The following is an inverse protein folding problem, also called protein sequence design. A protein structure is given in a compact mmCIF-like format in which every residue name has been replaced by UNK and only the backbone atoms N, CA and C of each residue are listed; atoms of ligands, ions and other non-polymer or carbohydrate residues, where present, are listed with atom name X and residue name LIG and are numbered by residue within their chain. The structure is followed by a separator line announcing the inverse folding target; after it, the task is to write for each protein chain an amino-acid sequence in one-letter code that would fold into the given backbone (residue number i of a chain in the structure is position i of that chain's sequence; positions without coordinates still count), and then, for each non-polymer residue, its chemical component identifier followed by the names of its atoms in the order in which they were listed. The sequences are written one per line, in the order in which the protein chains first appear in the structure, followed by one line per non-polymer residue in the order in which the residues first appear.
data_IF_980936020486
#
_entry.id   IF_980936020486
#
_cell.length_a   1.000
_cell.length_b   1.000
_cell.length_c   1.000
_cell.angle_alpha   90.00
_cell.angle_beta   90.00
_cell.angle_gamma   90.00
#
_symmetry.space_group_name_H-M   'P 1'
#
loop_
_entity.id
_entity.type
_entity.pdbx_description
1 polymer ?
#
# COMPACT_ATOMS: atom_id res chain seq x y z
N UNK A 1 -7.99 -16.69 -12.83
CA UNK A 1 -7.61 -15.70 -13.01
C UNK A 1 -6.69 -15.10 -11.34
N UNK A 2 -5.79 -14.73 -11.53
CA UNK A 2 -5.45 -14.77 -10.49
C UNK A 2 -4.68 -13.45 -10.56
N UNK A 3 -4.53 -12.27 -9.20
CA UNK A 3 -4.14 -10.74 -9.19
C UNK A 3 -3.81 -10.46 -7.79
N UNK A 4 -2.93 -9.90 -7.52
CA UNK A 4 -2.91 -9.37 -6.09
C UNK A 4 -3.20 -8.12 -6.11
N UNK A 5 -3.80 -7.63 -4.27
CA UNK A 5 -4.36 -6.24 -4.33
C UNK A 5 -3.23 -5.80 -3.39
N UNK A 6 -2.82 -6.34 -2.48
CA UNK A 6 -1.16 -5.78 -1.88
C UNK A 6 -0.49 -6.75 -1.53
N UNK A 7 1.06 -6.05 -1.33
CA UNK A 7 1.82 -7.14 -0.48
C UNK A 7 2.88 -6.13 0.46
N UNK A 8 2.83 -6.22 1.13
CA UNK A 8 3.19 -5.73 2.59
C UNK A 8 4.29 -6.63 3.46
N UNK A 9 5.30 -5.83 3.82
CA UNK A 9 6.60 -6.60 4.69
C UNK A 9 6.02 -6.80 6.13
N UNK A 10 5.94 -8.20 6.29
CA UNK A 10 5.93 -8.43 7.90
C UNK A 10 7.09 -8.83 8.56
N UNK A 11 7.48 -8.46 9.21
CA UNK A 11 9.59 -8.52 9.98
C UNK A 11 10.10 -9.55 8.61
N UNK A 12 9.89 -11.11 9.29
CA UNK A 12 10.72 -11.22 7.88
C UNK A 12 10.15 -12.19 6.28
N UNK A 13 8.95 -11.86 6.57
CA UNK A 13 8.23 -12.54 5.99
C UNK A 13 6.86 -11.14 5.29
N UNK A 14 6.32 -11.64 3.68
CA UNK A 14 5.37 -11.29 3.37
C UNK A 14 4.29 -11.39 3.14
N UNK A 15 3.08 -10.14 3.84
CA UNK A 15 1.76 -10.23 4.10
C UNK A 15 1.40 -10.06 2.40
N UNK A 16 0.55 -11.73 2.08
CA UNK A 16 -0.18 -11.39 0.44
C UNK A 16 -1.42 -11.56 0.48
N UNK A 17 -2.44 -10.07 0.04
CA UNK A 17 -3.46 -10.37 -0.59
C UNK A 17 -3.61 -10.61 -1.83
N UNK A 18 -4.44 -11.47 -2.08
CA UNK A 18 -4.68 -11.63 -3.58
C UNK A 18 -5.64 -12.27 -4.00
N UNK A 19 -6.43 -12.71 -5.18
CA UNK A 19 -7.77 -13.32 -5.84
C UNK A 19 -7.14 -14.11 -6.50
N UNK A 20 -7.50 -15.67 -6.12
CA UNK A 20 -7.24 -17.06 -6.92
C UNK A 20 -8.62 -16.94 -7.26
N UNK A 21 -8.76 -17.83 -8.59
CA UNK A 21 -10.08 -18.36 -9.25
C UNK A 21 -11.28 -17.81 -8.47
N UNK A 22 -11.18 -16.22 -8.57
CA UNK A 22 -12.27 -15.45 -7.76
C UNK A 22 -12.53 -15.11 -6.12
N UNK A 23 -11.70 -16.49 -5.80
CA UNK A 23 -11.23 -16.05 -4.00
C UNK A 23 -10.51 -15.20 -3.60
N UNK A 24 -10.97 -14.31 -2.50
CA UNK A 24 -9.90 -13.39 -2.02
C UNK A 24 -9.01 -14.36 -1.10
N UNK A 25 -7.89 -14.33 -1.19
CA UNK A 25 -6.82 -15.23 -0.02
C UNK A 25 -6.14 -13.88 0.63
N UNK A 26 -5.73 -14.30 1.88
CA UNK A 26 -4.81 -13.59 3.07
C UNK A 26 -3.83 -14.54 2.91
N UNK A 27 -2.46 -14.31 2.87
CA UNK A 27 -1.68 -15.75 3.26
C UNK A 27 -0.16 -14.50 3.88
N UNK A 28 0.64 -15.53 4.84
CA UNK A 28 2.31 -15.29 4.82
C UNK A 28 2.99 -16.19 4.31
N UNK A 29 3.52 -15.35 3.24
CA UNK A 29 4.98 -15.86 2.45
C UNK A 29 6.31 -15.30 3.01
N UNK A 30 6.69 -16.63 3.55
CA UNK A 30 8.44 -16.68 3.25
C UNK A 30 9.10 -16.32 1.99
N UNK A 31 10.31 -15.43 1.88
CA UNK A 31 10.32 -14.59 0.69
C UNK A 31 12.25 -14.60 0.71
N UNK A 32 12.72 -15.22 -0.40
CA UNK A 32 13.81 -15.14 -0.52
C UNK A 32 14.50 -14.28 -1.90
N UNK A 33 15.00 -13.05 -1.00
CA UNK A 33 14.95 -12.14 -2.05
C UNK A 33 16.22 -12.54 -2.98
N UNK A 34 16.69 -11.92 -4.00
CA UNK A 34 17.63 -11.95 -4.72
C UNK A 34 18.06 -10.51 -4.88
N UNK A 35 19.21 -10.01 -4.39
CA UNK A 35 20.34 -8.86 -5.10
C UNK A 35 21.03 -9.18 -5.91
N UNK A 36 21.63 -7.78 -6.56
CA UNK A 36 22.81 -7.86 -7.09
C UNK A 36 23.76 -6.88 -6.98
N UNK A 37 25.32 -7.67 -7.07
CA UNK A 37 26.42 -7.09 -6.34
C UNK A 37 27.85 -6.69 -8.08
N UNK A 38 27.84 -5.73 -8.35
CA UNK A 38 28.85 -5.55 -8.94
C UNK A 38 30.09 -5.92 -9.30
N UNK A 39 30.47 -6.63 -10.28
CA UNK A 39 31.46 -7.45 -10.53
C UNK A 39 32.58 -6.88 -11.94
N UNK A 40 33.68 -7.16 -11.86
CA UNK A 40 34.62 -6.53 -13.18
C UNK A 40 34.37 -7.94 -14.11
N UNK A 41 34.29 -9.16 -14.14
CA UNK A 41 34.20 -9.97 -14.54
C UNK A 41 32.46 -10.07 -15.91
N UNK A 42 32.82 -10.28 -17.07
CA UNK A 42 31.55 -10.37 -17.87
C UNK A 42 30.27 -11.59 -17.00
N UNK A 43 29.14 -11.24 -17.10
CA UNK A 43 28.15 -12.24 -16.74
C UNK A 43 27.24 -12.16 -17.64
N UNK A 44 26.08 -12.46 -17.33
CA UNK A 44 25.06 -12.77 -18.18
C UNK A 44 23.75 -11.81 -17.82
N UNK A 45 24.24 -11.00 -16.47
CA UNK A 45 23.50 -9.91 -16.08
C UNK A 45 23.86 -8.43 -15.99
N UNK A 46 23.96 -7.84 -16.41
CA UNK A 46 24.01 -5.53 -16.80
C UNK A 46 22.72 -5.07 -15.68
N UNK A 47 23.78 -3.80 -15.46
CA UNK A 47 22.89 -2.76 -14.88
C UNK A 47 22.34 -1.95 -16.17
N UNK A 48 21.42 -1.29 -15.84
CA UNK A 48 20.49 -0.15 -16.90
C UNK A 48 22.05 0.43 -17.78
N UNK A 49 22.71 1.10 -16.89
CA UNK A 49 24.09 1.65 -17.66
C UNK A 49 25.15 0.23 -18.05
N UNK A 50 24.95 -1.01 -18.12
CA UNK A 50 25.80 -1.60 -18.75
C UNK A 50 27.24 -2.21 -17.58
N UNK A 51 26.80 -2.03 -16.47
CA UNK A 51 27.81 -2.59 -15.58
C UNK A 51 27.53 -4.22 -15.56
N UNK A 52 28.99 -4.63 -15.46
CA UNK A 52 28.16 -6.09 -15.02
C UNK A 52 28.04 -6.32 -13.52
N UNK A 53 27.15 -7.12 -13.33
CA UNK A 53 26.35 -7.71 -11.93
C UNK A 53 26.32 -8.95 -11.68
N UNK A 54 26.11 -9.21 -10.28
CA UNK A 54 25.97 -11.13 -10.78
C UNK A 54 25.01 -11.04 -9.03
N UNK A 55 23.67 -11.97 -9.50
CA UNK A 55 23.06 -11.88 -8.59
C UNK A 55 23.65 -12.46 -7.19
N UNK A 56 22.67 -12.12 -6.11
CA UNK A 56 23.03 -12.64 -4.42
C UNK A 56 21.54 -13.22 -4.07
N UNK A 57 21.26 -14.36 -4.20
CA UNK A 57 20.05 -14.85 -3.53
C UNK A 57 20.45 -15.00 -2.08
N UNK A 58 19.37 -15.08 -1.08
CA UNK A 58 19.53 -14.89 0.13
C UNK A 58 18.46 -15.57 0.99
N UNK A 59 18.68 -16.13 1.93
CA UNK A 59 17.42 -17.22 2.49
C UNK A 59 16.14 -16.39 2.97
N UNK A 60 16.47 -15.45 3.75
CA UNK A 60 15.74 -14.63 4.15
C UNK A 60 15.71 -12.92 4.38
N UNK A 61 14.77 -12.41 3.95
CA UNK A 61 14.44 -10.55 4.00
C UNK A 61 15.66 -10.51 4.94
N UNK A 62 15.56 -11.02 6.25
CA UNK A 62 16.80 -10.69 7.40
C UNK A 62 17.75 -10.71 6.95
N UNK A 63 18.16 -11.91 6.79
CA UNK A 63 19.76 -11.79 5.97
C UNK A 63 20.32 -11.19 4.56
N UNK A 64 19.31 -10.65 3.73
CA UNK A 64 19.46 -9.68 2.78
C UNK A 64 19.32 -8.18 3.68
N UNK A 65 18.70 -7.92 4.60
CA UNK A 65 19.05 -6.37 5.30
C UNK A 65 20.01 -6.78 5.70
N UNK A 66 20.62 -7.64 6.52
CA UNK A 66 21.93 -7.47 7.22
C UNK A 66 23.33 -7.27 5.88
N UNK A 67 22.91 -8.17 4.51
CA UNK A 67 24.03 -8.18 3.78
C UNK A 67 23.75 -6.61 3.47
N UNK A 68 22.81 -5.97 2.93
CA UNK A 68 23.00 -4.54 2.52
C UNK A 68 23.21 -3.63 4.17
N UNK A 69 23.29 -4.04 4.87
CA UNK A 69 24.05 -3.43 5.90
C UNK A 69 25.46 -3.28 5.84
N UNK A 70 25.87 -4.43 5.16
CA UNK A 70 27.25 -4.50 5.17
C UNK A 70 28.13 -4.23 4.17
N UNK A 71 27.25 -3.35 2.97
CA UNK A 71 27.76 -2.04 2.12
C UNK A 71 27.24 -0.77 2.28
N UNK A 72 26.96 -0.21 3.28
CA UNK A 72 26.57 0.83 3.51
C UNK A 72 27.44 1.89 3.62
N UNK A 73 28.88 1.83 3.34
CA UNK A 73 29.81 2.27 2.98
C UNK A 73 30.53 2.49 1.47
N UNK A 74 29.46 1.36 1.03
CA UNK A 74 30.04 0.74 -0.86
C UNK A 74 28.32 0.50 -1.39
N UNK A 75 27.38 1.56 -1.43
CA UNK A 75 26.14 1.40 -2.02
C UNK A 75 26.06 1.60 -3.48
N UNK A 76 27.45 1.93 -4.59
CA UNK A 76 27.18 2.00 -5.88
C UNK A 76 27.55 0.59 -6.20
N UNK A 77 27.84 -0.09 -4.97
CA UNK A 77 28.52 -1.61 -5.88
C UNK A 77 27.33 -2.93 -5.65
N UNK A 78 26.13 -2.36 -4.75
CA UNK A 78 24.71 -3.17 -4.82
C UNK A 78 23.61 -2.58 -5.88
N UNK A 79 22.92 -3.41 -6.12
CA UNK A 79 22.18 -3.48 -7.38
C UNK A 79 20.89 -4.14 -7.02
N UNK A 80 19.42 -3.65 -7.29
CA UNK A 80 18.44 -4.08 -7.39
C UNK A 80 17.31 -3.40 -6.35
N UNK A 81 16.12 -3.47 -6.11
CA UNK A 81 14.81 -3.26 -5.32
C UNK A 81 14.85 -3.29 -4.21
N UNK A 82 15.66 -2.76 -2.56
CA UNK A 82 15.74 -3.09 -1.35
C UNK A 82 13.96 -3.02 -0.78
N UNK A 83 13.41 -3.18 -1.93
CA UNK A 83 11.86 -2.76 -1.14
C UNK A 83 10.98 -4.01 -1.46
N UNK A 84 11.37 -5.52 -1.32
CA UNK A 84 11.50 -6.49 -1.67
C UNK A 84 9.95 -7.14 -1.73
N UNK A 85 8.79 -6.44 -0.97
CA UNK A 85 7.47 -6.41 -1.36
C UNK A 85 7.38 -6.44 -3.35
N UNK A 86 8.41 -5.46 -3.87
CA UNK A 86 8.08 -4.98 -4.99
C UNK A 86 9.18 -6.20 -5.99
N UNK A 87 10.07 -6.78 -5.70
CA UNK A 87 10.21 -8.09 -5.91
C UNK A 87 9.67 -9.20 -5.88
N UNK A 88 8.96 -9.21 -4.90
CA UNK A 88 7.72 -10.63 -4.82
C UNK A 88 7.16 -10.38 -6.07
N UNK A 89 6.55 -9.41 -6.10
CA UNK A 89 5.60 -8.92 -7.19
C UNK A 89 6.21 -9.16 -8.51
N UNK A 90 7.34 -9.14 -8.80
CA UNK A 90 8.12 -9.47 -9.86
C UNK A 90 8.46 -10.92 -10.65
N UNK A 91 8.83 -11.17 -9.07
CA UNK A 91 9.37 -12.39 -9.57
C UNK A 91 7.63 -13.88 -9.08
N UNK A 92 6.56 -13.46 -8.69
CA UNK A 92 5.16 -14.17 -8.55
C UNK A 92 4.42 -13.37 -9.70
N UNK A 93 4.47 -12.40 -10.64
CA UNK A 93 3.95 -12.00 -11.39
C UNK A 93 4.57 -11.33 -12.62
N UNK A 94 5.31 -12.34 -13.21
CA UNK A 94 6.02 -11.90 -14.41
C UNK A 94 5.87 -11.71 -15.48
N UNK A 95 4.15 -11.23 -15.76
CA UNK A 95 3.68 -11.17 -16.59
C UNK A 95 2.49 -10.12 -16.32
N UNK A 96 1.90 -9.42 -17.54
CA UNK A 96 0.93 -8.33 -17.29
C UNK A 96 -0.41 -9.18 -16.29
N UNK A 97 -0.44 -8.46 -15.20
CA UNK A 97 -1.52 -8.70 -14.52
C UNK A 97 -2.75 -7.99 -14.44
N UNK A 98 -3.93 -8.77 -14.95
CA UNK A 98 -5.33 -8.40 -15.36
C UNK A 98 -6.18 -8.56 -14.09
N UNK A 99 -6.26 -6.99 -13.47
CA UNK A 99 -7.28 -7.15 -12.32
C UNK A 99 -8.78 -7.10 -12.46
N UNK A 100 -9.59 -7.33 -11.92
CA UNK A 100 -11.01 -7.78 -11.55
C UNK A 100 -11.13 -6.05 -10.63
N UNK A 101 -11.82 -5.09 -11.11
CA UNK A 101 -11.99 -3.94 -10.34
C UNK A 101 -13.37 -4.04 -9.39
N UNK A 102 -14.14 -5.18 -9.84
CA UNK A 102 -15.15 -5.06 -9.20
C UNK A 102 -15.09 -6.20 -8.36
N UNK A 103 -14.14 -6.95 -8.08
CA UNK A 103 -13.27 -7.49 -7.07
C UNK A 103 -12.40 -6.30 -5.77
N UNK A 104 -12.07 -5.10 -6.34
CA UNK A 104 -11.40 -3.93 -5.65
C UNK A 104 -12.41 -3.29 -4.97
N UNK A 105 -12.38 -3.17 -3.80
CA UNK A 105 -13.34 -1.95 -2.86
C UNK A 105 -12.93 -0.54 -3.16
N UNK A 106 -13.13 0.17 -3.41
CA UNK A 106 -12.43 1.72 -3.70
C UNK A 106 -13.31 2.60 -2.89
N UNK A 107 -12.90 2.86 -1.91
CA UNK A 107 -13.26 4.37 -0.87
C UNK A 107 -12.60 5.50 -1.39
N UNK A 108 -13.32 6.83 -1.13
CA UNK A 108 -12.59 7.98 -0.40
C UNK A 108 -13.05 8.24 0.67
N UNK A 109 -12.86 8.56 1.95
CA UNK A 109 -12.83 9.07 3.17
C UNK A 109 -12.14 10.44 3.25
N UNK A 110 -13.31 11.35 3.79
CA UNK A 110 -13.05 12.94 3.70
C UNK A 110 -13.86 13.45 5.04
N UNK A 111 -12.87 14.04 5.89
CA UNK A 111 -13.46 14.44 7.39
C UNK A 111 -13.00 16.08 7.03
N UNK A 112 -13.87 16.68 7.63
CA UNK A 112 -14.09 18.89 7.96
C UNK A 112 -14.48 18.45 9.70
N UNK A 113 -13.85 19.27 10.17
CA UNK A 113 -13.20 19.90 11.39
C UNK A 113 -13.60 21.51 11.38
N UNK A 114 -14.24 21.65 12.66
CA UNK A 114 -14.17 23.38 13.00
C UNK A 114 -13.65 23.85 13.73
N UNK A 115 -12.33 25.01 12.11
CA UNK A 115 -11.43 25.28 12.72
C UNK A 115 -11.73 26.69 12.13
N UNK A 116 -11.34 27.73 13.06
CA UNK A 116 -11.74 29.01 12.93
C UNK A 116 -10.86 30.29 11.99
N UNK A 117 -9.23 29.80 12.33
CA UNK A 117 -8.35 30.15 11.56
C UNK A 117 -7.39 29.35 10.96
N UNK A 118 -7.35 29.31 9.96
CA UNK A 118 -6.69 28.66 9.19
C UNK A 118 -6.66 26.89 8.79
N UNK A 119 -5.80 26.24 8.59
CA UNK A 119 -5.89 24.84 8.33
C UNK A 119 -6.18 24.03 9.90
N UNK A 120 -6.81 23.24 10.41
CA UNK A 120 -6.51 22.58 11.59
C UNK A 120 -5.08 21.95 11.37
N UNK A 121 -4.12 21.83 13.35
CA UNK A 121 -3.47 21.20 12.75
C UNK A 121 -3.17 19.84 13.35
N UNK A 122 -3.02 18.47 12.44
CA UNK A 122 -3.48 17.04 12.61
C UNK A 122 -2.68 16.68 14.11
N UNK A 123 -1.43 17.39 14.45
CA UNK A 123 -0.42 16.64 15.80
C UNK A 123 -1.47 17.04 16.74
N UNK A 124 -2.11 18.18 17.23
CA UNK A 124 -3.02 18.84 18.23
C UNK A 124 -4.18 17.67 17.87
N UNK A 125 -4.54 18.16 17.16
CA UNK A 125 -6.38 17.43 16.67
C UNK A 125 -7.41 17.83 17.55
N UNK A 126 -6.96 19.13 18.24
CA UNK A 126 -7.90 20.29 18.99
C UNK A 126 -9.58 20.46 18.64
N UNK A 127 -9.50 20.28 17.33
CA UNK A 127 -10.67 21.30 16.77
C UNK A 127 -11.59 19.54 16.79
N UNK A 128 -12.52 20.43 16.75
CA UNK A 128 -14.10 19.42 16.75
C UNK A 128 -14.90 18.50 15.84
N UNK A 129 -14.78 17.36 15.68
CA UNK A 129 -15.05 16.87 13.98
C UNK A 129 -16.32 17.57 13.74
N UNK A 130 -16.82 17.99 12.47
CA UNK A 130 -17.98 18.21 12.00
C UNK A 130 -18.94 16.70 11.17
N UNK A 131 -17.88 16.34 10.46
CA UNK A 131 -18.05 15.28 9.39
C UNK A 131 -17.54 14.67 8.97
N UNK A 132 -18.06 12.97 9.14
CA UNK A 132 -17.29 12.03 8.39
C UNK A 132 -18.19 11.72 6.80
N UNK A 133 -17.27 12.05 5.73
CA UNK A 133 -17.66 11.79 4.66
C UNK A 133 -17.13 10.12 3.93
N UNK A 134 -17.81 9.15 3.19
CA UNK A 134 -17.80 7.95 2.91
C UNK A 134 -17.95 7.92 1.15
N UNK A 135 -17.29 7.71 0.05
CA UNK A 135 -17.85 7.51 -1.48
C UNK A 135 -17.35 6.20 -1.97
N UNK A 136 -17.99 5.27 -2.28
CA UNK A 136 -17.54 3.83 -2.52
C UNK A 136 -18.08 4.34 -4.20
N UNK A 137 -16.81 4.13 -4.78
CA UNK A 137 -16.73 4.42 -5.81
C UNK A 137 -17.27 3.14 -7.19
N UNK A 138 -17.60 2.06 -6.71
CA UNK A 138 -18.07 1.39 -7.38
C UNK A 138 -19.65 1.38 -7.76
N UNK A 139 -20.22 2.08 -6.67
CA UNK A 139 -21.97 2.56 -6.91
C UNK A 139 -22.23 3.52 -6.55
N UNK A 140 -21.13 4.45 -6.43
CA UNK A 140 -21.10 5.96 -6.30
C UNK A 140 -21.91 6.61 -5.59
N UNK A 141 -22.51 5.76 -4.29
CA UNK A 141 -23.08 6.11 -2.79
C UNK A 141 -22.15 6.84 -2.30
N UNK A 142 -22.68 7.54 -1.60
CA UNK A 142 -21.81 8.71 -0.41
C UNK A 142 -23.18 8.62 1.04
N UNK A 143 -21.85 8.08 1.75
CA UNK A 143 -22.17 8.59 3.06
C UNK A 143 -22.07 9.58 3.95
N UNK A 144 -22.81 10.44 4.29
CA UNK A 144 -22.16 11.61 5.45
C UNK A 144 -22.44 11.75 7.06
N UNK A 145 -21.91 11.31 7.78
CA UNK A 145 -21.96 11.56 9.28
C UNK A 145 -21.51 13.04 9.59
N UNK A 146 -22.99 13.52 9.89
CA UNK A 146 -22.84 15.11 10.18
C UNK A 146 -23.37 15.42 11.37
N UNK A 147 -22.66 16.28 12.22
CA UNK A 147 -23.28 17.46 13.36
C UNK A 147 -24.07 18.63 13.07
N UNK A 148 -25.58 18.22 12.99
CA UNK A 148 -26.53 19.38 12.61
C UNK A 148 -27.38 18.99 11.72
N UNK A 149 -28.64 20.09 11.12
CA UNK A 149 -29.23 19.54 10.24
C UNK A 149 -29.21 19.75 8.80
N UNK A 150 -28.90 18.82 8.31
CA UNK A 150 -28.85 19.17 6.53
C UNK A 150 -29.69 18.24 5.56
N UNK A 151 -30.31 19.35 4.70
CA UNK A 151 -31.18 19.00 4.04
C UNK A 151 -30.83 18.48 2.52
N UNK A 152 -30.38 17.10 2.30
CA UNK A 152 -29.76 16.54 1.07
C UNK A 152 -30.89 16.42 0.11
N UNK A 153 -30.77 16.89 -1.09
CA UNK A 153 -31.52 17.36 -2.50
C UNK A 153 -30.54 15.97 -3.91
N UNK A 154 -29.58 14.96 -3.16
CA UNK A 154 -29.01 14.30 -3.92
C UNK A 154 -29.67 13.06 -3.94
N UNK A 155 -29.53 11.98 -4.85
CA UNK A 155 -30.59 10.72 -4.68
C UNK A 155 -29.34 9.36 -4.20
N UNK A 156 -27.91 10.10 -4.26
CA UNK A 156 -27.06 9.10 -4.06
C UNK A 156 -25.90 9.35 -2.84
N UNK A 157 -26.69 10.59 -2.00
CA UNK A 157 -26.16 10.79 -1.04
C UNK A 157 -27.32 10.35 0.27
N UNK A 158 -26.68 9.37 1.34
CA UNK A 158 -27.16 9.76 2.46
C UNK A 158 -26.51 10.46 3.55
N UNK A 159 -27.18 11.11 4.24
CA UNK A 159 -26.78 11.67 5.24
C UNK A 159 -27.47 11.61 6.54
N UNK A 160 -26.36 10.97 7.37
CA UNK A 160 -26.98 10.63 8.99
C UNK A 160 -26.34 11.92 9.90
N UNK A 161 -27.69 12.27 10.86
CA UNK A 161 -27.57 13.50 11.46
C UNK A 161 -26.71 12.95 13.00
N UNK A 162 -26.03 13.13 13.26
CA UNK A 162 -25.48 13.13 14.51
C UNK A 162 -25.07 14.36 15.51
N UNK A 163 -25.78 13.52 16.92
CA UNK A 163 -25.85 14.93 17.99
C UNK A 163 -24.57 14.79 18.49
N UNK A 164 -23.58 14.39 18.63
CA UNK A 164 -22.20 14.40 19.13
C UNK A 164 -21.32 13.76 18.42
N UNK A 165 -19.85 14.30 18.38
CA UNK A 165 -18.70 13.95 18.14
C UNK A 165 -18.71 12.15 18.25
N UNK A 166 -19.05 11.79 19.25
CA UNK A 166 -19.04 10.52 20.02
C UNK A 166 -19.47 9.44 18.72
N UNK A 167 -21.12 10.10 18.87
CA UNK A 167 -22.09 8.96 17.76
C UNK A 167 -21.38 9.34 16.40
N UNK A 168 -20.47 10.26 15.77
CA UNK A 168 -19.96 10.33 14.74
C UNK A 168 -19.02 9.36 14.86
N UNK A 169 -18.23 9.40 15.70
CA UNK A 169 -16.80 8.30 15.58
C UNK A 169 -17.11 7.00 15.82
N UNK A 170 -18.39 6.07 16.37
CA UNK A 170 -18.91 5.39 16.45
C UNK A 170 -19.79 4.73 15.63
#
# INVERSE_FOLDING_TARGET
MQFYTNVTPWGNNLLVREYVNGERINRKVKYSPTLFCKVLKETGYKTLDGQNVTPIKHETIKEAKEWLKSYEDQPHLIFGNTLFQYNYIADSYPTYVKWDIDKILVVTMDIEVACENGFPNPENAIEPLLSITIKNHQNKQIVVWGIGEYKNNRENVTYINCKTEQELIN
#
